data_IF_554179939314
#
_entry.id   IF_554179939314
#
_cell.length_a   1.000
_cell.length_b   1.000
_cell.length_c   1.000
_cell.angle_alpha   90.00
_cell.angle_beta   90.00
_cell.angle_gamma   90.00
#
_symmetry.space_group_name_H-M   'P 1'
#
loop_
_entity.id
_entity.type
_entity.pdbx_description
1 polymer ?
#
# COMPACT_ATOMS: atom_id res chain seq x y z
N UNK A 1 9.47 -15.53 -7.44
CA UNK A 1 8.33 -14.75 -8.02
C UNK A 1 8.17 -14.33 -9.70
N UNK A 2 7.19 -13.93 -10.18
CA UNK A 2 7.17 -13.90 -11.28
C UNK A 2 7.37 -12.68 -12.23
N UNK A 3 8.96 -12.22 -11.86
CA UNK A 3 10.05 -10.97 -11.97
C UNK A 3 10.06 -10.45 -11.27
N UNK A 4 8.54 -9.73 -10.67
CA UNK A 4 8.21 -9.03 -9.81
C UNK A 4 9.30 -8.99 -8.68
N UNK A 5 9.61 -7.41 -7.93
CA UNK A 5 10.98 -7.05 -7.29
C UNK A 5 10.13 -6.57 -6.03
N UNK A 6 9.67 -5.44 -6.65
CA UNK A 6 8.43 -4.23 -5.78
C UNK A 6 7.09 -4.72 -6.13
N UNK A 7 6.69 -3.87 -4.57
CA UNK A 7 5.14 -3.73 -4.67
C UNK A 7 4.89 -1.83 -4.23
N UNK A 8 4.60 -1.57 -5.23
CA UNK A 8 4.19 0.01 -5.22
C UNK A 8 2.81 0.00 -4.25
N UNK A 9 2.51 0.40 -3.55
CA UNK A 9 1.23 0.56 -2.49
C UNK A 9 0.62 1.98 -2.18
N UNK A 10 -0.07 2.74 -2.80
CA UNK A 10 -1.06 3.84 -3.35
C UNK A 10 -2.56 3.95 -2.38
N UNK A 11 -2.19 5.26 -1.54
CA UNK A 11 -2.95 5.99 -0.90
C UNK A 11 -3.72 6.98 -0.76
N UNK A 12 -4.82 7.56 -1.26
CA UNK A 12 -5.62 8.99 -1.14
C UNK A 12 -5.89 9.10 0.51
N UNK A 13 -5.57 10.12 0.68
CA UNK A 13 -5.67 10.60 2.25
C UNK A 13 -7.55 11.10 2.31
N UNK A 14 -7.91 11.04 1.02
CA UNK A 14 -9.46 11.07 1.46
C UNK A 14 -10.03 9.30 1.08
N UNK A 15 -9.21 8.67 0.79
CA UNK A 15 -10.20 7.07 0.67
C UNK A 15 -9.26 6.33 1.57
N UNK A 16 -8.77 5.48 3.14
CA UNK A 16 -8.38 5.15 3.76
C UNK A 16 -8.24 3.83 3.87
N UNK A 17 -9.26 2.80 3.20
CA UNK A 17 -9.86 1.60 3.00
C UNK A 17 -9.40 1.45 1.82
N UNK A 18 -8.91 2.11 1.18
CA UNK A 18 -8.93 1.79 -0.58
C UNK A 18 -7.84 2.10 -1.26
N UNK A 19 -6.69 1.44 -0.96
CA UNK A 19 -4.95 1.44 -1.32
C UNK A 19 -4.92 0.35 -2.67
N UNK A 20 -4.25 0.88 -3.48
CA UNK A 20 -4.12 0.29 -4.56
C UNK A 20 -2.33 -0.38 -4.55
N UNK A 21 -2.34 -1.35 -5.34
CA UNK A 21 -1.43 -2.11 -5.15
C UNK A 21 -1.39 -2.18 -6.69
N UNK A 22 0.18 -2.20 -7.26
CA UNK A 22 1.20 -2.55 -8.41
C UNK A 22 2.59 -3.05 -8.24
N UNK A 23 2.94 -4.24 -8.86
CA UNK A 23 3.83 -5.27 -8.66
C UNK A 23 4.88 -4.51 -10.06
N UNK A 24 6.03 -4.63 -9.91
CA UNK A 24 6.88 -4.10 -10.83
C UNK A 24 8.27 -4.73 -10.87
N UNK A 25 8.99 -4.90 -11.88
CA UNK A 25 10.13 -6.09 -11.38
C UNK A 25 11.69 -4.80 -11.55
N UNK A 26 11.24 -3.73 -11.80
CA UNK A 26 12.24 -2.89 -11.38
C UNK A 26 12.46 -1.37 -10.41
N UNK A 27 13.08 -1.12 -9.62
CA UNK A 27 13.11 -0.24 -8.77
C UNK A 27 12.72 1.14 -9.40
N UNK A 28 13.33 1.52 -11.03
CA UNK A 28 12.58 2.21 -11.83
C UNK A 28 11.20 2.50 -12.55
N UNK A 29 10.71 0.80 -12.42
CA UNK A 29 9.50 0.92 -12.87
C UNK A 29 8.30 1.41 -11.51
N UNK A 30 9.05 0.93 -10.72
CA UNK A 30 8.22 1.21 -9.22
C UNK A 30 8.21 3.06 -9.10
N UNK A 31 9.20 3.57 -9.31
CA UNK A 31 8.83 5.26 -9.37
C UNK A 31 7.93 5.85 -10.05
N UNK A 32 8.14 5.31 -11.42
CA UNK A 32 7.19 5.58 -12.70
C UNK A 32 5.94 5.62 -11.92
N UNK A 33 5.19 4.27 -11.06
CA UNK A 33 4.37 4.29 -10.90
C UNK A 33 3.79 4.98 -9.34
N UNK A 34 5.13 5.46 -8.83
CA UNK A 34 4.42 6.22 -7.98
C UNK A 34 3.42 7.78 -8.67
N UNK A 35 4.89 8.34 -9.54
CA UNK A 35 3.66 9.60 -10.91
C UNK A 35 2.53 9.45 -11.38
N UNK A 36 2.66 7.83 -11.89
CA UNK A 36 1.52 7.05 -12.83
C UNK A 36 0.48 7.24 -11.63
N UNK A 37 0.36 6.94 -10.61
CA UNK A 37 -0.75 6.67 -9.11
C UNK A 37 -1.32 8.77 -9.04
N UNK A 38 -0.12 9.76 -8.96
CA UNK A 38 -0.62 10.98 -8.31
C UNK A 38 -1.40 11.60 -9.31
N UNK A 39 -0.61 11.10 -11.08
CA UNK A 39 -1.19 11.66 -12.39
C UNK A 39 -2.93 11.36 -12.39
N UNK A 40 -3.10 10.03 -12.35
CA UNK A 40 -4.53 9.32 -12.04
C UNK A 40 -5.25 10.10 -10.94
N UNK A 41 -5.16 10.37 -9.80
CA UNK A 41 -5.31 10.33 -8.88
C UNK A 41 -5.97 12.37 -8.99
N UNK A 42 -5.15 12.91 -9.29
CA UNK A 42 -5.78 14.50 -9.45
C UNK A 42 -5.97 14.94 -10.45
N UNK A 43 -5.80 13.75 -11.53
CA UNK A 43 -6.43 13.97 -13.50
C UNK A 43 -5.70 14.79 -13.87
N UNK A 44 -4.16 15.06 -13.84
CA UNK A 44 -3.41 15.66 -14.32
C UNK A 44 -3.42 15.36 -15.75
N UNK A 45 -2.97 16.09 -17.16
CA UNK A 45 -1.98 15.61 -18.53
C UNK A 45 -1.09 15.44 -18.09
N UNK A 46 -1.01 13.70 -18.82
CA UNK A 46 0.52 13.02 -18.95
C UNK A 46 1.70 13.96 -19.26
N UNK A 47 1.79 15.01 -19.60
CA UNK A 47 3.05 15.73 -19.88
C UNK A 47 3.48 16.65 -18.69
N UNK A 48 2.85 16.05 -17.46
CA UNK A 48 3.50 16.45 -15.96
C UNK A 48 3.92 15.32 -15.28
N UNK A 49 4.34 14.48 -15.78
CA UNK A 49 4.54 13.12 -15.86
C UNK A 49 6.15 13.57 -15.40
N UNK A 50 7.30 14.69 -16.73
CA UNK A 50 8.17 14.91 -16.26
C UNK A 50 8.27 15.93 -15.74
N UNK A 51 7.32 17.18 -15.19
CA UNK A 51 7.59 18.21 -13.94
C UNK A 51 7.36 17.36 -12.77
N UNK A 52 6.54 16.45 -12.20
CA UNK A 52 6.63 15.65 -11.34
C UNK A 52 7.57 14.45 -10.87
N UNK A 53 8.45 14.65 -11.63
CA UNK A 53 9.28 13.33 -12.01
C UNK A 53 10.75 14.24 -11.51
N UNK A 54 10.51 15.42 -12.68
CA UNK A 54 12.54 15.52 -12.96
C UNK A 54 12.23 17.21 -11.70
N UNK A 55 11.06 17.41 -11.60
CA UNK A 55 11.04 18.75 -10.43
C UNK A 55 11.28 18.00 -9.01
N UNK A 56 10.84 17.14 -8.89
CA UNK A 56 11.19 16.83 -7.50
C UNK A 56 9.96 16.69 -6.44
N UNK A 57 8.77 17.26 -7.48
CA UNK A 57 7.30 17.28 -6.36
C UNK A 57 6.92 16.17 -5.82
N UNK A 58 7.13 15.47 -6.06
CA UNK A 58 7.11 13.67 -4.69
C UNK A 58 8.10 14.41 -3.84
N UNK A 59 7.91 14.67 -2.92
CA UNK A 59 8.57 14.25 -1.37
C UNK A 59 9.02 13.31 -1.05
N UNK A 60 10.24 12.51 -0.75
CA UNK A 60 10.53 11.61 0.01
C UNK A 60 10.29 12.06 1.32
N UNK A 61 9.65 10.90 2.21
CA UNK A 61 9.41 11.48 3.56
C UNK A 61 10.39 10.51 4.58
N UNK A 62 10.67 9.19 3.96
CA UNK A 62 11.75 8.31 4.84
C UNK A 62 11.97 6.82 4.59
N UNK A 63 13.17 6.24 4.43
CA UNK A 63 12.75 4.85 4.41
C UNK A 63 13.06 4.35 5.69
N UNK A 64 11.56 3.94 5.64
CA UNK A 64 11.73 2.70 7.26
C UNK A 64 12.32 1.30 6.47
N UNK A 65 12.55 0.82 7.90
CA UNK A 65 12.87 -0.78 7.60
C UNK A 65 12.27 -1.66 6.70
N UNK A 66 10.97 -0.88 5.97
CA UNK A 66 9.83 -2.04 5.24
C UNK A 66 9.73 -1.17 3.86
N UNK A 67 9.92 -0.43 3.60
CA UNK A 67 9.99 0.92 2.34
C UNK A 67 10.78 1.69 2.23
N UNK A 68 10.43 2.57 0.74
CA UNK A 68 10.70 3.98 0.30
C UNK A 68 9.25 4.75 0.57
N UNK A 69 8.80 5.56 1.16
CA UNK A 69 7.81 6.23 1.39
C UNK A 69 8.09 7.82 0.67
N UNK A 70 6.94 8.07 0.12
CA UNK A 70 6.70 9.13 -1.32
C UNK A 70 5.31 9.86 -0.61
N UNK A 71 5.14 11.05 -0.81
CA UNK A 71 4.09 12.05 -1.31
C UNK A 71 3.87 13.20 -1.77
N UNK A 72 2.70 13.40 -2.40
CA UNK A 72 2.50 14.64 -3.08
C UNK A 72 1.50 15.23 -2.89
N UNK A 73 1.32 16.94 -2.14
CA UNK A 73 -0.01 17.12 -1.96
C UNK A 73 -0.14 18.28 -2.80
N UNK A 74 -1.24 18.28 -3.30
CA UNK A 74 -2.01 18.99 -3.85
C UNK A 74 -3.57 19.53 -3.83
N UNK A 75 -4.05 20.54 -3.51
CA UNK A 75 -5.51 21.50 -3.61
C UNK A 75 -5.71 20.79 -2.37
N UNK A 76 -5.12 20.83 -1.43
CA UNK A 76 -5.48 20.10 0.16
C UNK A 76 -5.59 18.94 0.51
N UNK A 77 -5.66 17.82 -0.49
CA UNK A 77 -4.91 16.39 -0.62
C UNK A 77 -3.96 15.75 -0.57
N UNK A 78 -3.54 14.86 0.38
CA UNK A 78 -2.41 14.41 -0.28
C UNK A 78 -2.66 13.05 -0.57
N UNK A 79 -1.64 12.66 -1.63
CA UNK A 79 -1.76 11.25 -2.22
C UNK A 79 -0.50 10.65 -1.62
N UNK A 80 -0.60 9.24 -1.25
CA UNK A 80 0.57 8.59 -0.43
C UNK A 80 1.18 7.52 -1.64
N UNK A 81 2.58 7.28 -1.53
CA UNK A 81 3.22 6.06 -2.33
C UNK A 81 4.44 5.39 -1.39
N UNK A 82 4.24 3.95 -0.92
CA UNK A 82 5.08 3.53 -0.61
C UNK A 82 5.69 2.32 -1.79
N UNK A 83 6.74 2.36 -2.02
CA UNK A 83 7.74 1.31 -2.26
C UNK A 83 8.35 0.23 -1.81
N UNK A 84 7.92 -0.99 -1.92
CA UNK A 84 8.01 -2.21 -0.75
C UNK A 84 9.11 -3.32 -1.84
N UNK A 85 9.96 -3.83 -1.01
CA UNK A 85 10.93 -5.11 -1.32
C UNK A 85 10.44 -6.45 -1.30
N UNK A 86 9.89 -7.14 -2.66
CA UNK A 86 9.25 -8.49 -2.36
C UNK A 86 10.72 -9.44 -2.31
N UNK A 87 10.53 -10.65 -1.10
CA UNK A 87 11.43 -11.60 -1.02
C UNK A 87 11.30 -12.26 -1.90
N UNK A 88 12.44 -12.61 -2.65
CA UNK A 88 12.82 -13.33 -4.06
C UNK A 88 12.01 -15.35 -4.18
N UNK A 89 11.77 -15.37 -2.68
CA UNK A 89 10.87 -16.85 -2.39
C UNK A 89 10.28 -17.17 -3.39
N UNK A 90 10.20 -18.50 -3.24
CA UNK A 90 9.65 -19.40 -4.87
C UNK A 90 8.09 -19.01 -4.57
N UNK A 91 7.91 -19.87 -6.08
CA UNK A 91 6.78 -19.97 -7.10
C UNK A 91 5.34 -19.85 -6.67
N UNK A 92 5.03 -20.67 -5.61
CA UNK A 92 3.35 -20.90 -5.41
C UNK A 92 2.76 -20.31 -4.58
N UNK A 93 3.55 -18.93 -4.00
CA UNK A 93 2.30 -18.42 -3.28
C UNK A 93 1.74 -17.31 -4.47
N UNK A 94 0.60 -17.15 -3.71
CA UNK A 94 -0.42 -16.42 -5.06
C UNK A 94 -0.82 -15.21 -4.31
N UNK A 95 -0.93 -14.74 -3.00
CA UNK A 95 -1.20 -13.90 -2.77
C UNK A 95 -0.21 -13.32 -1.40
N UNK A 96 -0.73 -12.08 -1.42
CA UNK A 96 0.32 -10.95 -0.20
C UNK A 96 -1.05 -10.96 0.90
N UNK A 97 -0.68 -10.70 2.28
CA UNK A 97 -1.21 -9.77 2.88
C UNK A 97 -0.66 -8.76 3.08
N UNK A 98 -0.81 -7.66 2.56
CA UNK A 98 -0.53 -5.91 2.97
C UNK A 98 -1.48 -5.57 4.17
N UNK A 99 -0.24 -5.01 5.07
CA UNK A 99 -1.43 -3.92 5.68
C UNK A 99 -0.59 -2.58 5.88
N UNK A 100 -1.87 -1.43 6.48
CA UNK A 100 -1.37 -0.39 5.99
C UNK A 100 -1.96 0.62 7.19
N UNK A 101 -1.99 1.92 7.38
CA UNK A 101 -2.73 2.42 8.88
C UNK A 101 -2.52 3.79 7.84
N UNK A 102 -3.37 4.89 8.26
CA UNK A 102 -3.41 6.06 7.89
C UNK A 102 -3.76 7.19 9.48
N UNK A 103 -3.82 8.36 9.21
CA UNK A 103 -3.91 9.74 10.45
C UNK A 103 -2.98 10.15 10.99
N UNK A 104 -2.16 9.56 11.52
CA UNK A 104 -0.55 9.93 12.33
C UNK A 104 0.16 9.52 11.22
N UNK A 105 0.09 9.30 9.51
CA UNK A 105 1.32 9.06 9.21
C UNK A 105 0.80 8.28 8.15
N UNK A 106 1.30 8.00 7.24
CA UNK A 106 0.75 6.48 6.41
C UNK A 106 1.96 5.51 6.29
N UNK A 107 1.59 3.99 6.41
CA UNK A 107 2.83 3.15 6.17
C UNK A 107 2.06 1.69 5.45
N UNK A 108 2.44 1.57 5.16
CA UNK A 108 2.46 -0.12 4.88
C UNK A 108 3.39 -0.93 5.07
N UNK A 109 2.83 -2.41 5.24
CA UNK A 109 3.88 -3.78 5.70
C UNK A 109 3.22 -4.98 4.50
N UNK A 110 4.57 -5.69 4.27
CA UNK A 110 3.71 -6.97 4.06
C UNK A 110 3.70 -8.31 5.12
N UNK A 111 3.03 -8.37 5.72
CA UNK A 111 2.63 -9.52 7.12
C UNK A 111 3.03 -10.56 6.21
N UNK A 112 2.05 -10.90 5.73
CA UNK A 112 2.39 -12.51 4.90
C UNK A 112 2.34 -12.82 3.23
N UNK A 113 2.96 -13.60 2.90
CA UNK A 113 2.53 -13.83 1.75
C UNK A 113 2.90 -15.52 1.22
N UNK A 114 1.73 -16.05 0.66
CA UNK A 114 1.16 -17.36 0.80
C UNK A 114 -0.12 -17.79 -0.28
N UNK A 115 -0.91 -18.35 -0.09
CA UNK A 115 -2.32 -18.63 -0.46
C UNK A 115 -3.42 -17.93 -0.20
N UNK A 116 -4.41 -17.40 -0.57
CA UNK A 116 -5.52 -17.02 -0.20
C UNK A 116 -6.36 -17.48 1.64
N UNK A 117 -6.44 -19.08 1.27
CA UNK A 117 -7.18 -19.20 2.63
C UNK A 117 -5.70 -18.93 4.05
N UNK A 118 -4.56 -18.56 3.41
CA UNK A 118 -3.71 -18.73 4.40
C UNK A 118 -3.77 -17.27 4.92
N UNK A 119 -3.82 -16.42 3.87
CA UNK A 119 -3.48 -14.98 4.32
C UNK A 119 -5.27 -14.49 4.69
N UNK A 120 -6.04 -15.31 4.82
CA UNK A 120 -7.26 -15.09 5.16
C UNK A 120 -7.39 -15.18 6.62
N UNK A 121 -7.07 -16.59 7.25
CA UNK A 121 -6.77 -16.64 8.45
C UNK A 121 -6.09 -15.81 9.23
N UNK A 122 -4.54 -15.35 8.43
CA UNK A 122 -3.71 -15.00 9.05
C UNK A 122 -4.49 -12.97 9.22
N UNK A 123 -5.28 -12.48 8.38
CA UNK A 123 -5.91 -10.94 8.47
C UNK A 123 -6.75 -11.12 9.72
N UNK A 124 -7.50 -12.27 9.99
CA UNK A 124 -8.62 -12.25 10.81
C UNK A 124 -7.64 -11.85 12.30
N UNK A 125 -7.01 -13.08 12.19
CA UNK A 125 -5.62 -13.10 13.95
C UNK A 125 -5.42 -11.92 14.32
N UNK A 126 -4.62 -11.23 12.96
CA UNK A 126 -3.82 -10.01 13.18
C UNK A 126 -4.39 -8.59 13.59
N UNK A 127 -5.58 -8.35 12.60
CA UNK A 127 -6.48 -7.48 12.87
C UNK A 127 -7.32 -7.32 13.92
N UNK A 128 -8.05 -8.73 14.44
CA UNK A 128 -8.55 -8.82 15.84
C UNK A 128 -7.96 -8.43 17.08
N UNK A 129 -6.40 -9.18 16.85
CA UNK A 129 -5.52 -9.16 17.99
C UNK A 129 -5.58 -7.36 17.65
N UNK A 130 -5.02 -6.75 17.02
CA UNK A 130 -4.61 -5.28 16.61
C UNK A 130 -5.98 -4.81 17.73
N UNK A 131 -7.19 -4.84 16.93
CA UNK A 131 -8.27 -3.89 17.47
C UNK A 131 -8.46 -4.51 19.08
N UNK A 132 -8.51 -5.22 19.57
CA UNK A 132 -8.26 -5.58 20.84
C UNK A 132 -7.38 -4.59 21.91
N UNK A 133 -6.27 -4.18 21.18
CA UNK A 133 -5.25 -3.80 21.66
C UNK A 133 -5.18 -1.98 21.70
N UNK A 134 -5.67 -1.70 20.42
CA UNK A 134 -5.93 -0.50 20.26
C UNK A 134 -7.27 0.13 20.42
N UNK A 135 -8.33 -0.50 21.27
CA UNK A 135 -9.90 -0.59 21.74
C UNK A 135 -10.63 -0.05 20.46
N UNK A 136 -10.36 -0.50 19.26
CA UNK A 136 -11.00 -0.67 18.27
C UNK A 136 -12.28 -0.29 18.42
N UNK A 137 -13.12 0.63 17.67
CA UNK A 137 -14.43 1.48 17.45
C UNK A 137 -15.64 0.97 16.33
N UNK A 138 -14.98 0.62 15.32
CA UNK A 138 -16.16 0.38 13.61
C UNK A 138 -15.14 -0.97 13.58
N UNK A 139 -15.65 -2.08 13.49
CA UNK A 139 -15.35 -3.07 12.46
C UNK A 139 -15.87 -3.06 10.81
N UNK A 140 -15.03 -3.48 10.40
CA UNK A 140 -15.40 -3.93 8.94
C UNK A 140 -14.66 -4.72 8.08
N UNK A 141 -15.63 -5.62 7.72
CA UNK A 141 -14.52 -7.00 7.05
C UNK A 141 -15.46 -7.92 5.75
N UNK A 142 -14.68 -8.20 5.08
CA UNK A 142 -14.94 -8.59 3.89
C UNK A 142 -14.40 -10.04 3.54
N UNK A 143 -14.10 -10.40 2.30
CA UNK A 143 -12.99 -11.65 2.02
C UNK A 143 -12.00 -11.45 1.52
N UNK A 144 -11.70 -9.76 1.49
CA UNK A 144 -10.16 -9.40 1.26
C UNK A 144 -10.11 -8.19 1.47
N UNK A 145 -10.59 -8.00 2.87
CA UNK A 145 -10.40 -6.83 3.71
C UNK A 145 -10.88 -6.90 4.68
N UNK A 146 -10.20 -6.50 5.76
CA UNK A 146 -10.61 -6.07 7.53
C UNK A 146 -9.94 -4.61 7.58
N UNK A 147 -10.92 -3.42 7.67
CA UNK A 147 -10.53 -2.28 8.29
C UNK A 147 -11.27 -2.48 9.88
N UNK A 148 -10.65 -1.63 10.65
CA UNK A 148 -11.36 -1.04 11.95
C UNK A 148 -10.50 0.22 12.17
N UNK A 149 -11.34 1.02 12.80
CA UNK A 149 -10.58 2.47 13.37
C UNK A 149 -10.65 2.59 15.17
N UNK A 150 -9.49 3.17 15.09
CA UNK A 150 -9.36 3.57 16.62
C UNK A 150 -9.58 5.03 16.80
N UNK A 151 -8.89 5.23 18.36
CA UNK A 151 -9.26 6.73 18.67
C UNK A 151 -8.38 8.06 17.40
N UNK A 152 -7.57 7.30 16.47
CA UNK A 152 -6.23 7.55 16.35
C UNK A 152 -5.72 7.46 14.84
N UNK A 153 -6.70 6.35 14.64
CA UNK A 153 -6.14 5.81 13.32
C UNK A 153 -6.97 5.09 12.79
N UNK A 154 -7.16 4.68 11.55
CA UNK A 154 -7.37 3.88 10.32
C UNK A 154 -6.56 2.16 10.10
N UNK A 155 -6.93 1.64 10.48
CA UNK A 155 -5.82 0.20 10.43
C UNK A 155 -6.65 -0.72 9.56
N UNK A 156 -5.55 -1.15 8.23
CA UNK A 156 -6.65 -2.11 7.32
C UNK A 156 -5.75 -3.24 6.70
N UNK A 157 -6.20 -4.09 6.60
CA UNK A 157 -4.94 -5.28 6.18
C UNK A 157 -6.09 -5.89 4.91
N UNK A 158 -5.12 -5.79 3.74
CA UNK A 158 -5.50 -6.33 2.26
C UNK A 158 -5.06 -7.97 1.90
N UNK A 159 -6.00 -8.06 1.36
CA UNK A 159 -5.58 -9.84 0.40
C UNK A 159 -5.09 -9.06 -0.93
N UNK A 160 -4.17 -9.10 -1.42
CA UNK A 160 -3.57 -8.67 -3.14
C UNK A 160 -2.73 -9.82 -3.67
N UNK A 161 -3.94 -10.38 -4.40
CA UNK A 161 -3.35 -11.55 -5.51
C UNK A 161 -2.25 -11.24 -6.52
N UNK A 162 -0.91 -11.68 -6.36
CA UNK A 162 0.06 -11.71 -6.80
C UNK A 162 -0.15 -11.89 -8.68
N UNK A 163 0.10 -11.01 -9.57
CA UNK A 163 -0.26 -11.47 -11.19
C UNK A 163 0.60 -12.73 -11.85
N UNK A 164 -0.68 -13.39 -12.42
CA UNK A 164 0.44 -14.62 -13.50
C UNK A 164 0.99 -13.92 -13.98
N UNK A 165 2.53 -14.26 -15.19
CA UNK A 165 3.14 -14.56 -15.76
C UNK A 165 1.79 -15.35 -16.80
#
# INVERSE_FOLDING_TARGET
>A
MNGYKYLVCGLSGKKQNKAKYNFCETLQDAFKICADNVIEHFGFYRNLEIEILAEGKISFLDSTNNGMNFSYTEWGETYHNSILELDPTPTEKTHLLVWHHCYLGVDFDIYMVGSKAACREEMYEEAKRAYEECKGTYWNESETQIYFRDSRECQCWDIVEIPKV
#
